data_IF_139900420977
#
_entry.id   IF_139900420977
#
_cell.length_a   1.000
_cell.length_b   1.000
_cell.length_c   1.000
_cell.angle_alpha   90.00
_cell.angle_beta   90.00
_cell.angle_gamma   90.00
#
_symmetry.space_group_name_H-M   'P 1'
#
loop_
_entity.id
_entity.type
_entity.pdbx_description
1 polymer ?
#
# COMPACT_ATOMS: atom_id res chain seq x y z
N UNK A 1 39.74 6.24 -41.61
CA UNK A 1 38.56 5.73 -41.71
C UNK A 1 38.36 4.50 -40.48
N UNK A 2 37.87 5.76 -39.90
CA UNK A 2 37.37 4.86 -38.09
C UNK A 2 35.90 4.98 -38.48
N UNK A 3 34.95 3.53 -38.74
CA UNK A 3 33.78 3.11 -38.87
C UNK A 3 33.26 3.61 -37.33
N UNK A 4 31.86 3.78 -36.82
CA UNK A 4 30.79 3.91 -36.36
C UNK A 4 30.34 2.41 -36.38
N UNK A 5 29.76 1.37 -35.50
CA UNK A 5 28.76 0.45 -35.71
C UNK A 5 27.38 0.75 -34.83
N UNK A 6 26.50 1.06 -35.47
CA UNK A 6 25.14 1.41 -35.03
C UNK A 6 24.53 -0.22 -35.59
N UNK A 7 24.16 -0.94 -34.30
CA UNK A 7 23.49 -1.80 -34.49
C UNK A 7 21.66 -1.60 -34.75
N UNK A 8 21.42 -1.48 -35.99
CA UNK A 8 19.48 -1.44 -36.36
C UNK A 8 19.00 -2.86 -36.44
N UNK A 9 17.89 -2.99 -35.06
CA UNK A 9 17.16 -4.17 -35.18
C UNK A 9 16.12 -4.21 -36.12
N UNK A 10 16.47 -5.03 -36.97
CA UNK A 10 14.61 -5.40 -38.45
C UNK A 10 13.36 -5.58 -37.66
N UNK A 11 12.88 -5.66 -37.64
CA UNK A 11 11.99 -6.50 -37.49
C UNK A 11 10.82 -7.19 -38.48
N UNK A 12 10.62 -8.42 -38.79
CA UNK A 12 10.28 -9.55 -40.16
C UNK A 12 8.54 -9.60 -39.19
N UNK A 13 7.58 -8.97 -40.92
CA UNK A 13 6.34 -8.94 -40.66
C UNK A 13 5.84 -10.28 -41.52
N UNK A 14 4.97 -11.37 -40.25
CA UNK A 14 3.84 -11.85 -40.58
C UNK A 14 3.85 -13.11 -39.70
N UNK A 15 2.87 -13.43 -39.08
CA UNK A 15 2.46 -14.28 -38.69
C UNK A 15 0.59 -13.86 -38.40
N UNK A 16 -0.27 -13.85 -39.64
CA UNK A 16 -1.66 -14.16 -39.15
C UNK A 16 -2.23 -15.52 -38.97
N UNK A 17 -2.23 -16.10 -37.44
CA UNK A 17 -3.02 -16.97 -37.43
C UNK A 17 -3.13 -17.10 -35.51
N UNK A 18 -4.05 -16.18 -34.64
CA UNK A 18 -4.41 -16.93 -33.64
C UNK A 18 -5.14 -15.90 -33.23
N UNK A 19 -6.42 -15.92 -33.62
CA UNK A 19 -7.53 -15.02 -32.82
C UNK A 19 -8.61 -16.19 -32.63
N UNK A 20 -8.44 -16.58 -31.40
CA UNK A 20 -9.62 -17.57 -30.62
C UNK A 20 -9.21 -18.05 -29.44
N UNK A 21 -10.18 -17.00 -28.51
CA UNK A 21 -10.27 -17.52 -27.21
C UNK A 21 -9.54 -16.27 -25.95
N UNK A 22 -9.67 -15.25 -26.11
CA UNK A 22 -9.73 -14.80 -24.61
C UNK A 22 -11.59 -13.79 -24.60
N UNK A 23 -12.46 -14.44 -24.04
CA UNK A 23 -13.42 -14.06 -24.04
C UNK A 23 -13.82 -13.29 -22.15
N UNK A 24 -14.03 -11.99 -22.82
CA UNK A 24 -15.06 -11.00 -22.16
C UNK A 24 -14.86 -11.01 -20.31
N UNK A 25 -14.52 -10.09 -19.73
CA UNK A 25 -15.29 -9.34 -18.49
C UNK A 25 -15.00 -8.06 -18.21
N UNK A 26 -16.00 -7.56 -18.85
CA UNK A 26 -16.88 -6.13 -18.49
C UNK A 26 -16.07 -5.08 -18.30
N UNK A 27 -16.94 -4.33 -19.19
CA UNK A 27 -16.46 -2.71 -19.16
C UNK A 27 -17.10 -2.21 -17.88
N UNK A 28 -15.74 -1.45 -17.27
CA UNK A 28 -16.42 -0.38 -16.51
C UNK A 28 -16.13 1.12 -16.95
N UNK A 29 -16.85 1.70 -17.06
CA UNK A 29 -17.22 3.45 -17.54
C UNK A 29 -16.24 3.65 -16.53
N UNK A 30 -15.39 3.99 -17.06
CA UNK A 30 -13.76 4.54 -16.20
C UNK A 30 -14.24 6.08 -16.82
N UNK A 31 -14.35 7.02 -15.79
CA UNK A 31 -13.96 8.86 -16.47
C UNK A 31 -12.59 8.91 -17.07
N UNK A 32 -12.21 9.12 -18.06
CA UNK A 32 -11.25 8.95 -18.74
C UNK A 32 -10.30 10.01 -18.56
N UNK A 33 -9.29 10.66 -17.70
CA UNK A 33 -8.30 11.63 -17.30
C UNK A 33 -7.79 10.59 -18.23
N UNK A 34 -7.08 11.21 -19.56
CA UNK A 34 -5.87 10.89 -20.56
C UNK A 34 -4.89 10.43 -20.19
N UNK A 35 -4.16 10.93 -18.84
CA UNK A 35 -2.81 10.64 -17.92
C UNK A 35 -2.93 9.60 -17.15
N UNK A 36 -4.21 9.06 -16.51
CA UNK A 36 -3.98 7.93 -15.88
C UNK A 36 -4.61 6.22 -16.17
N UNK A 37 -3.88 5.81 -17.16
CA UNK A 37 -3.99 4.47 -17.80
C UNK A 37 -3.43 3.41 -17.18
N UNK A 38 -5.01 2.69 -16.45
CA UNK A 38 -5.30 1.15 -15.79
C UNK A 38 -4.03 0.58 -16.06
N UNK A 39 -2.76 0.09 -15.57
CA UNK A 39 -2.04 -1.32 -15.49
C UNK A 39 -0.66 -0.65 -16.15
N UNK A 40 -0.35 0.72 -16.80
CA UNK A 40 0.88 1.10 -16.83
C UNK A 40 1.93 1.44 -15.86
N UNK A 41 1.32 2.06 -14.95
CA UNK A 41 2.38 2.24 -13.25
C UNK A 41 2.25 0.77 -12.35
N UNK A 42 1.54 -0.02 -12.54
CA UNK A 42 1.62 -1.52 -11.93
C UNK A 42 1.18 -2.46 -12.89
N UNK A 43 1.99 -3.35 -12.56
CA UNK A 43 1.36 -4.50 -14.10
C UNK A 43 0.51 -5.74 -12.88
N UNK A 44 0.68 -5.06 -11.47
CA UNK A 44 0.05 -6.20 -10.53
C UNK A 44 -1.60 -5.45 -10.26
N UNK A 45 -1.96 -4.39 -11.32
CA UNK A 45 -3.30 -4.03 -10.99
C UNK A 45 -3.39 -3.27 -8.99
N UNK A 46 -2.16 -2.95 -8.63
CA UNK A 46 -2.73 -1.62 -7.37
C UNK A 46 -1.82 -0.76 -7.73
N UNK A 47 -2.12 -0.03 -8.24
CA UNK A 47 -1.32 1.31 -8.54
C UNK A 47 -1.53 2.55 -7.43
N UNK A 48 -0.45 3.01 -6.91
CA UNK A 48 0.31 3.75 -6.17
C UNK A 48 -0.80 5.38 -6.27
N UNK A 49 -0.51 5.44 -7.62
CA UNK A 49 -1.82 7.35 -7.72
C UNK A 49 -3.01 6.72 -7.74
N UNK A 50 -3.19 5.99 -7.97
CA UNK A 50 -5.20 5.14 -8.10
C UNK A 50 -4.78 5.23 -6.60
N UNK A 51 -4.72 4.37 -5.56
CA UNK A 51 -4.60 4.27 -4.06
C UNK A 51 -4.72 6.16 -3.66
N UNK A 52 -3.69 6.75 -3.78
CA UNK A 52 -3.68 8.17 -3.34
C UNK A 52 -5.09 9.17 -4.14
N UNK A 53 -5.36 8.93 -5.16
CA UNK A 53 -6.15 9.44 -6.14
C UNK A 53 -7.79 8.93 -4.96
N UNK A 54 -8.01 7.79 -4.46
CA UNK A 54 -8.97 7.37 -4.07
C UNK A 54 -9.04 7.91 -2.75
N UNK A 55 -7.91 8.28 -1.72
CA UNK A 55 -7.96 8.71 -0.98
C UNK A 55 -8.09 10.24 -0.92
N UNK A 56 -7.66 10.92 -1.43
CA UNK A 56 -8.39 12.51 -1.93
C UNK A 56 -10.05 12.52 -2.05
N UNK A 57 -10.62 11.67 -2.58
CA UNK A 57 -11.35 11.62 -3.16
C UNK A 57 -12.50 11.16 -2.43
N UNK A 58 -12.06 10.66 -1.17
CA UNK A 58 -12.99 9.79 -0.30
C UNK A 58 -14.23 11.02 0.29
N UNK A 59 -15.28 10.12 0.49
CA UNK A 59 -16.35 10.54 1.27
C UNK A 59 -15.97 11.21 2.76
N UNK A 60 -16.44 12.37 3.01
CA UNK A 60 -16.59 12.24 4.69
C UNK A 60 -15.33 12.23 5.12
N UNK A 61 -14.18 13.31 4.85
CA UNK A 61 -13.30 12.87 5.86
C UNK A 61 -12.82 13.20 7.64
N UNK A 62 -12.48 12.54 7.99
CA UNK A 62 -12.77 12.66 9.20
C UNK A 62 -11.12 13.61 9.82
N UNK A 63 -10.27 12.84 8.85
CA UNK A 63 -8.73 13.26 9.47
C UNK A 63 -8.51 14.35 8.09
N UNK A 64 -7.92 15.68 8.25
CA UNK A 64 -7.09 16.55 7.55
C UNK A 64 -5.60 15.41 6.95
N UNK A 65 -5.35 15.20 6.09
CA UNK A 65 -3.68 14.76 5.68
C UNK A 65 -3.45 15.94 5.21
N UNK A 66 -3.45 16.99 4.83
CA UNK A 66 -2.94 17.95 3.87
C UNK A 66 -2.66 17.15 2.47
N UNK A 67 -1.42 18.00 2.05
CA UNK A 67 -0.79 17.35 0.50
C UNK A 67 -0.09 16.09 0.72
N UNK A 68 0.03 14.71 0.10
CA UNK A 68 0.64 13.52 0.35
C UNK A 68 0.59 13.30 -1.15
N UNK A 69 2.26 13.13 -1.39
CA UNK A 69 2.51 12.55 -2.85
C UNK A 69 3.50 10.95 -2.50
N UNK A 70 4.30 10.68 -3.56
CA UNK A 70 4.78 9.81 -3.64
C UNK A 70 6.03 9.18 -2.68
N UNK A 71 6.35 10.48 -1.84
CA UNK A 71 7.41 10.83 -0.99
C UNK A 71 7.33 10.25 0.35
N UNK A 72 5.96 10.03 0.76
CA UNK A 72 5.69 9.20 1.83
C UNK A 72 5.75 8.04 2.43
N UNK A 73 5.82 7.78 3.61
CA UNK A 73 5.92 6.35 4.13
C UNK A 73 4.54 5.49 3.80
N UNK A 74 4.25 5.10 3.31
CA UNK A 74 3.13 4.04 2.93
C UNK A 74 2.50 2.96 3.60
N UNK A 75 1.99 2.03 3.76
CA UNK A 75 1.68 0.82 3.25
C UNK A 75 -0.15 0.54 2.83
N UNK A 76 -0.16 -0.06 2.15
CA UNK A 76 -1.49 -0.80 1.52
C UNK A 76 -1.78 -2.31 2.18
N UNK A 77 -2.97 -2.45 2.90
CA UNK A 77 -3.30 -4.20 3.53
C UNK A 77 -4.51 -4.11 3.23
N UNK A 78 -4.98 -5.31 2.43
CA UNK A 78 -6.19 -5.72 1.92
C UNK A 78 -6.72 -6.58 3.37
N UNK A 79 -8.10 -6.01 3.33
CA UNK A 79 -8.98 -6.13 4.34
C UNK A 79 -9.61 -7.26 4.33
N UNK A 80 -10.14 -7.45 2.73
CA UNK A 80 -10.79 -9.10 2.35
C UNK A 80 -9.94 -9.83 2.62
N UNK A 81 -9.16 -9.68 3.27
CA UNK A 81 -8.32 -11.19 3.11
C UNK A 81 -8.20 -11.26 4.99
N UNK A 82 -7.84 -12.63 5.52
CA UNK A 82 -7.46 -12.99 6.99
C UNK A 82 -6.60 -11.96 7.59
N UNK A 83 -6.12 -11.61 8.58
CA UNK A 83 -5.19 -10.65 9.51
C UNK A 83 -4.61 -9.17 8.69
N UNK A 84 -5.46 -8.94 7.77
CA UNK A 84 -4.84 -7.83 7.16
C UNK A 84 -3.63 -7.74 6.52
N UNK A 85 -3.45 -8.70 5.73
CA UNK A 85 -1.78 -8.48 5.19
C UNK A 85 -1.16 -7.42 4.36
N UNK A 86 -0.06 -7.29 4.79
CA UNK A 86 0.34 -6.13 3.65
C UNK A 86 0.51 -6.88 2.09
N UNK A 87 0.04 -5.99 1.43
CA UNK A 87 -0.27 -5.95 -0.12
C UNK A 87 1.10 -5.02 -0.95
N UNK A 88 1.48 -3.99 -0.73
CA UNK A 88 2.16 -2.95 -1.18
C UNK A 88 2.47 -2.03 0.00
N UNK A 89 3.97 -1.62 -0.02
CA UNK A 89 4.62 -0.64 0.87
C UNK A 89 5.69 0.11 0.53
N UNK A 90 5.50 1.35 -0.03
CA UNK A 90 6.49 2.59 -0.10
C UNK A 90 8.23 2.19 0.07
N UNK A 91 8.97 3.06 -0.76
CA UNK A 91 10.29 2.78 -0.31
C UNK A 91 10.35 3.84 0.73
N UNK A 92 9.92 4.80 1.12
CA UNK A 92 10.20 5.63 1.70
C UNK A 92 10.00 4.77 3.24
N UNK A 93 8.71 3.86 3.34
CA UNK A 93 8.43 2.83 4.00
C UNK A 93 9.44 2.36 4.89
N UNK A 94 10.00 1.54 3.76
CA UNK A 94 11.05 0.61 3.80
C UNK A 94 12.34 1.00 4.15
N UNK A 95 12.92 2.71 3.89
CA UNK A 95 13.88 3.09 4.09
C UNK A 95 13.61 3.79 5.88
N UNK A 96 12.85 4.11 6.24
CA UNK A 96 12.67 4.56 7.67
C UNK A 96 12.46 3.16 8.25
N UNK A 97 11.81 2.02 8.22
CA UNK A 97 11.76 0.94 9.15
C UNK A 97 13.11 0.05 8.81
N UNK A 98 13.65 -0.02 7.73
CA UNK A 98 14.85 -0.90 7.24
C UNK A 98 14.48 -2.57 6.98
N UNK A 99 12.92 -2.42 7.03
CA UNK A 99 12.47 -3.82 6.55
C UNK A 99 12.42 -3.84 5.12
N UNK A 100 12.72 -4.72 4.00
CA UNK A 100 12.20 -4.89 2.87
C UNK A 100 11.02 -5.36 2.52
N UNK A 101 9.94 -5.30 1.14
CA UNK A 101 9.45 -6.13 0.58
C UNK A 101 8.92 -7.31 0.57
N UNK A 102 10.21 -8.19 0.73
CA UNK A 102 9.92 -9.62 0.94
C UNK A 102 9.92 -10.07 2.40
N UNK A 103 10.25 -8.94 2.87
CA UNK A 103 10.18 -9.59 4.78
C UNK A 103 8.75 -8.80 5.51
N UNK A 104 8.39 -8.29 4.82
CA UNK A 104 6.78 -8.25 5.14
C UNK A 104 5.67 -8.59 4.29
N UNK A 105 5.72 -8.69 3.38
CA UNK A 105 4.37 -9.19 2.09
C UNK A 105 4.11 -10.18 2.73
N UNK A 106 2.73 -10.02 2.85
CA UNK A 106 1.35 -11.02 3.56
C UNK A 106 1.31 -10.93 5.29
N UNK A 107 1.83 -10.09 5.45
CA UNK A 107 2.20 -10.36 7.58
C UNK A 107 1.15 -9.20 7.50
N UNK A 108 0.63 -8.82 8.78
CA UNK A 108 -0.29 -7.99 9.25
C UNK A 108 0.96 -6.92 9.94
N UNK A 109 1.04 -5.57 9.99
CA UNK A 109 1.77 -4.33 10.38
C UNK A 109 2.35 -4.22 11.89
N UNK A 110 1.53 -5.62 12.66
CA UNK A 110 1.89 -5.46 14.03
C UNK A 110 3.34 -5.69 14.31
N UNK A 111 3.59 -6.00 13.40
CA UNK A 111 5.43 -6.90 13.57
C UNK A 111 5.98 -5.74 14.17
N UNK A 112 5.62 -4.64 13.68
CA UNK A 112 6.61 -2.92 13.90
C UNK A 112 6.32 -2.99 16.03
N UNK A 113 5.80 -4.04 16.32
CA UNK A 113 5.29 -3.24 17.81
C UNK A 113 5.92 -4.16 18.47
N UNK A 114 7.54 -4.92 18.18
CA UNK A 114 8.43 -5.44 19.21
C UNK A 114 9.01 -5.38 18.28
N UNK A 115 10.63 -5.37 19.11
CA UNK A 115 12.13 -5.56 18.19
C UNK A 115 12.00 -7.30 18.08
N UNK A 116 12.63 -7.25 16.81
CA UNK A 116 12.64 -8.39 15.92
C UNK A 116 11.84 -8.80 15.38
N UNK A 117 10.68 -8.35 15.19
CA UNK A 117 9.52 -8.63 14.39
C UNK A 117 8.35 -9.27 14.68
N UNK A 118 8.17 -10.44 15.81
CA UNK A 118 7.46 -11.09 16.54
C UNK A 118 6.45 -10.90 17.26
N UNK A 119 5.06 -10.50 16.84
CA UNK A 119 4.05 -10.11 17.46
C UNK A 119 2.93 -11.13 16.88
N UNK A 120 2.41 -11.75 17.96
CA UNK A 120 1.00 -12.75 17.44
C UNK A 120 -0.27 -12.09 18.10
N UNK A 121 -0.86 -12.51 17.11
CA UNK A 121 -2.46 -11.48 17.05
C UNK A 121 -2.93 -12.22 18.65
N UNK A 122 -3.51 -11.04 19.24
CA UNK A 122 -4.43 -10.70 20.56
C UNK A 122 -3.21 -11.18 21.91
N UNK A 123 -1.80 -10.81 21.79
CA UNK A 123 -1.22 -10.66 22.60
C UNK A 123 -1.06 -9.75 22.96
N UNK A 124 -0.53 -9.63 24.24
CA UNK A 124 -0.43 -8.05 25.00
C UNK A 124 1.27 -7.86 24.50
N UNK A 125 1.37 -6.16 24.22
CA UNK A 125 2.58 -5.86 24.23
C UNK A 125 3.54 -5.00 25.30
N UNK A 126 4.52 -5.52 25.13
CA UNK A 126 5.50 -4.77 26.61
C UNK A 126 5.68 -3.42 25.98
N UNK A 127 6.20 -2.72 25.52
CA UNK A 127 6.15 -1.71 24.44
C UNK A 127 5.07 -0.71 24.05
N UNK A 128 3.75 -0.52 23.96
CA UNK A 128 2.69 -0.35 23.62
C UNK A 128 1.31 -0.09 24.63
N UNK A 129 1.05 0.42 24.95
CA UNK A 129 -0.28 0.62 25.22
C UNK A 129 -1.23 -0.05 24.84
N UNK A 130 -1.89 -1.22 25.33
CA UNK A 130 -3.15 -1.77 25.06
C UNK A 130 -4.09 -0.77 24.51
N UNK A 131 -4.48 0.24 25.20
CA UNK A 131 -5.93 1.12 24.82
C UNK A 131 -5.35 1.45 23.27
N UNK A 132 -4.39 2.33 22.73
CA UNK A 132 -3.86 2.58 21.75
C UNK A 132 -4.23 1.41 20.41
N UNK A 133 -3.98 0.26 21.05
CA UNK A 133 -4.16 -1.12 19.93
C UNK A 133 -5.62 -1.72 19.78
N UNK A 134 -6.33 -1.26 21.00
CA UNK A 134 -7.87 -1.22 21.07
C UNK A 134 -8.27 -0.94 19.90
N UNK A 135 -7.59 0.95 20.69
CA UNK A 135 -8.27 1.93 19.56
C UNK A 135 -8.19 1.49 17.52
N UNK A 136 -6.91 1.16 17.41
CA UNK A 136 -6.50 1.17 15.84
C UNK A 136 -7.45 -0.45 15.58
N UNK A 137 -7.41 -1.24 15.84
CA UNK A 137 -8.45 -2.46 15.83
C UNK A 137 -9.77 -2.13 15.55
N UNK A 138 -10.33 -1.13 16.42
CA UNK A 138 -11.97 -0.75 16.47
C UNK A 138 -11.94 -0.28 15.03
N UNK A 139 -11.14 0.88 14.83
CA UNK A 139 -10.81 1.91 13.98
C UNK A 139 -10.94 0.86 12.33
N UNK A 140 -9.84 -0.31 12.18
CA UNK A 140 -9.81 -0.96 11.07
C UNK A 140 -11.38 -2.15 11.28
N UNK A 141 -12.06 -2.52 12.11
CA UNK A 141 -12.89 -3.07 12.01
C UNK A 141 -14.41 -2.94 11.57
N UNK A 142 -14.03 -1.17 11.77
CA UNK A 142 -15.21 -0.32 11.85
C UNK A 142 -15.60 0.53 10.46
N UNK A 143 -13.80 0.12 9.70
CA UNK A 143 -13.85 0.97 8.20
C UNK A 143 -13.43 2.69 8.89
N UNK A 144 -13.18 2.67 10.12
CA UNK A 144 -12.96 4.33 10.45
C UNK A 144 -11.82 4.47 10.25
N UNK A 145 -11.72 5.90 9.29
CA UNK A 145 -9.99 6.96 9.99
C UNK A 145 -9.66 7.02 11.44
N UNK A 146 -8.14 6.71 11.44
CA UNK A 146 -7.68 6.88 12.84
C UNK A 146 -6.01 7.34 12.51
N UNK A 147 -5.95 7.92 13.59
CA UNK A 147 -4.49 8.62 13.81
C UNK A 147 -4.25 8.39 15.01
N UNK A 148 -2.55 7.81 15.50
CA UNK A 148 -2.50 7.55 16.82
C UNK A 148 -0.56 7.78 16.93
N UNK A 149 -0.22 8.00 17.94
CA UNK A 149 1.05 7.99 18.17
C UNK A 149 1.08 6.81 19.11
N UNK A 150 2.19 5.80 18.32
CA UNK A 150 2.90 3.84 18.51
C UNK A 150 4.22 3.69 18.57
N UNK A 151 4.88 3.48 19.59
CA UNK A 151 5.65 2.74 19.63
C UNK A 151 6.66 2.05 18.82
N UNK A 152 7.00 1.91 17.64
CA UNK A 152 7.62 0.67 16.31
C UNK A 152 8.81 0.70 16.98
N UNK A 153 9.24 -0.34 16.19
CA UNK A 153 10.96 -1.25 16.23
C UNK A 153 11.26 -0.93 14.28
N UNK A 154 12.18 -0.60 14.55
CA UNK A 154 12.92 -0.72 13.08
C UNK A 154 13.48 -2.30 13.04
N UNK A 155 14.46 -2.46 11.93
CA UNK A 155 14.10 -4.35 12.10
C UNK A 155 15.53 -4.18 12.72
N UNK A 156 16.71 -3.40 12.77
CA UNK A 156 17.80 -3.26 13.65
C UNK A 156 16.96 -3.56 14.92
N UNK A 157 15.73 -3.31 15.76
CA UNK A 157 15.68 -3.63 17.31
C UNK A 157 15.37 -2.03 17.26
N UNK A 158 16.04 -0.76 16.74
CA UNK A 158 15.58 0.45 17.37
C UNK A 158 14.14 0.83 17.82
N UNK A 159 14.02 1.56 18.55
CA UNK A 159 12.42 2.12 18.73
C UNK A 159 12.40 3.29 18.06
N UNK A 160 11.30 3.60 17.62
CA UNK A 160 10.90 4.82 17.34
C UNK A 160 9.67 5.37 17.44
N UNK A 161 9.07 6.70 17.36
CA UNK A 161 7.75 7.13 17.95
C UNK A 161 7.29 6.80 16.25
N UNK A 162 6.30 6.32 15.86
CA UNK A 162 5.52 6.37 14.72
C UNK A 162 4.16 7.10 14.82
N UNK A 163 3.81 8.35 14.43
CA UNK A 163 3.01 9.25 14.10
C UNK A 163 2.09 8.06 12.68
N UNK A 164 1.04 7.51 13.02
CA UNK A 164 0.68 6.65 12.42
C UNK A 164 -0.85 6.98 11.80
N UNK A 165 -1.17 7.20 10.56
CA UNK A 165 -2.82 7.34 10.00
C UNK A 165 -3.13 6.43 9.12
N UNK A 166 -4.62 6.10 9.50
CA UNK A 166 -5.14 4.71 8.71
C UNK A 166 -6.77 5.35 8.17
N UNK A 167 -6.62 5.17 7.10
CA UNK A 167 -7.49 5.40 5.78
C UNK A 167 -8.01 4.27 5.40
N UNK A 168 -8.90 3.95 5.48
CA UNK A 168 -9.92 2.80 5.03
C UNK A 168 -10.40 2.82 3.32
N UNK A 169 -10.24 2.59 2.60
CA UNK A 169 -10.91 2.99 1.31
C UNK A 169 -11.12 1.62 0.44
N UNK A 170 -12.38 2.33 -0.31
CA UNK A 170 -13.42 1.67 -1.27
C UNK A 170 -12.67 0.89 -2.49
N UNK A 171 -12.90 -0.07 -3.34
CA UNK A 171 -12.84 -0.06 -4.62
C UNK A 171 -13.80 -1.30 -5.38
N UNK A 172 -13.64 -0.58 -6.27
CA UNK A 172 -14.47 -0.29 -7.47
C UNK A 172 -16.12 -0.90 -7.28
N UNK A 173 -16.59 -1.62 -5.82
CA UNK A 173 -17.78 -1.10 -5.01
C UNK A 173 -17.62 0.09 -3.79
N UNK A 174 -18.88 0.27 -3.48
CA UNK A 174 -18.97 0.93 -2.17
C UNK A 174 -18.62 -0.27 -0.68
N UNK A 175 -17.88 -1.35 -0.91
CA UNK A 175 -16.98 -1.82 0.15
C UNK A 175 -15.68 -1.81 0.31
N UNK A 176 -15.10 -1.56 1.23
CA UNK A 176 -14.02 -1.15 1.98
C UNK A 176 -13.31 -2.37 1.80
N UNK A 177 -12.30 -2.45 0.98
CA UNK A 177 -11.55 -3.69 0.42
C UNK A 177 -10.01 -3.26 1.20
N UNK A 178 -9.29 -2.17 1.33
CA UNK A 178 -7.82 -1.53 1.69
C UNK A 178 -8.19 -0.47 2.52
N UNK A 179 -7.16 -0.95 3.45
CA UNK A 179 -6.85 -0.23 4.44
C UNK A 179 -4.98 0.40 3.89
N UNK A 180 -5.14 2.29 4.12
CA UNK A 180 -3.85 2.53 3.54
C UNK A 180 -3.11 3.13 5.06
N UNK A 181 -1.91 2.95 5.79
CA UNK A 181 -1.02 3.21 6.24
C UNK A 181 -0.36 4.43 6.07
N UNK A 182 -0.31 5.81 6.67
CA UNK A 182 0.57 6.74 6.15
C UNK A 182 1.25 6.89 7.58
N UNK A 183 2.56 6.86 7.61
CA UNK A 183 3.55 6.53 8.68
C UNK A 183 4.46 7.69 8.95
N UNK A 184 4.65 8.45 9.87
CA UNK A 184 5.88 9.57 9.95
C UNK A 184 6.50 9.16 11.10
N UNK A 185 8.16 9.81 11.48
CA UNK A 185 9.07 9.28 12.26
C UNK A 185 8.61 10.34 13.19
N UNK A 186 8.33 10.93 14.52
CA UNK A 186 8.36 11.94 15.26
C UNK A 186 10.29 12.26 15.39
N UNK A 187 10.32 13.62 14.89
CA UNK A 187 11.87 13.75 15.37
C UNK A 187 12.27 13.80 16.84
#
# INVERSE_FOLDING_TARGET
MYANTSTQYRFTRNDKTREAQVAQCTETSTTSDPLIYPGLYAPSGLDVMTVLFRIYARPNPQIDLGPIDCSVALLVCDLALPDAPIVYASDPFMEMTGYRMGDIKGKNCRFLQAPGGNVKPHSSRKHVDPKTIKGMREAVKTNKEHQTEITNFKKDGRPFVNILTIIPIQWDTQEYRYSVGFQHQKE
#
